data_IF_012837932660
#
_entry.id   IF_012837932660
#
_cell.length_a   1.000
_cell.length_b   1.000
_cell.length_c   1.000
_cell.angle_alpha   90.00
_cell.angle_beta   90.00
_cell.angle_gamma   90.00
#
_symmetry.space_group_name_H-M   'P 1'
#
loop_
_entity.id
_entity.type
_entity.pdbx_description
1 polymer ?
#
# COMPACT_ATOMS: atom_id res chain seq x y z
N UNK A 1 -1.24 -21.79 -3.05
CA UNK A 1 -0.68 -20.16 -2.35
C UNK A 1 -1.57 -19.74 -1.67
N UNK A 2 -1.38 -19.22 -0.46
CA UNK A 2 -2.41 -18.39 0.32
C UNK A 2 -2.07 -17.05 -0.17
N UNK A 3 -3.41 -16.39 0.05
CA UNK A 3 -3.50 -14.37 -0.18
C UNK A 3 -1.84 -14.28 0.59
N UNK A 4 -1.91 -14.23 1.76
CA UNK A 4 -0.96 -13.95 2.60
C UNK A 4 0.96 -14.26 1.82
N UNK A 5 1.10 -15.44 1.14
CA UNK A 5 1.79 -15.77 0.27
C UNK A 5 1.77 -14.73 -0.84
N UNK A 6 1.23 -14.37 -1.49
CA UNK A 6 0.58 -13.41 -2.85
C UNK A 6 1.00 -11.86 -2.42
N UNK A 7 0.53 -11.61 -1.50
CA UNK A 7 1.20 -10.40 -0.71
C UNK A 7 2.77 -9.83 -0.89
N UNK A 8 2.94 -11.10 -0.02
CA UNK A 8 3.92 -11.06 0.49
C UNK A 8 5.19 -11.14 -1.08
N UNK A 9 5.03 -12.10 -1.82
CA UNK A 9 5.38 -12.03 -3.49
C UNK A 9 5.26 -10.63 -4.27
N UNK A 10 4.66 -10.16 -4.30
CA UNK A 10 4.31 -8.50 -4.56
C UNK A 10 5.21 -7.48 -4.41
N UNK A 11 5.30 -7.65 -2.89
CA UNK A 11 6.16 -6.65 -2.38
C UNK A 11 7.50 -6.70 -2.76
N UNK A 12 7.83 -8.05 -2.22
CA UNK A 12 9.38 -8.61 -2.83
C UNK A 12 9.66 -8.32 -4.17
N UNK A 13 8.90 -8.50 -5.38
CA UNK A 13 9.17 -8.44 -6.23
C UNK A 13 9.56 -7.01 -6.55
N UNK A 14 8.85 -6.04 -6.14
CA UNK A 14 9.02 -4.88 -6.19
C UNK A 14 10.73 -4.15 -5.29
N UNK A 15 10.26 -4.73 -4.43
CA UNK A 15 11.89 -4.54 -3.75
C UNK A 15 13.08 -5.02 -4.11
N UNK A 16 13.06 -5.95 -4.50
CA UNK A 16 14.18 -6.63 -5.63
C UNK A 16 14.31 -5.81 -6.70
N UNK A 17 14.02 -4.59 -6.55
CA UNK A 17 13.80 -3.51 -7.75
C UNK A 17 14.01 -2.60 -7.50
N UNK A 18 14.48 -2.03 -6.59
CA UNK A 18 14.66 -1.12 -5.51
C UNK A 18 13.57 -0.06 -5.31
N UNK A 19 12.15 -0.95 -4.67
CA UNK A 19 10.87 -0.02 -4.75
C UNK A 19 11.29 -0.23 -3.13
N UNK A 20 10.79 0.96 -2.45
CA UNK A 20 10.88 0.63 -0.73
C UNK A 20 9.27 0.18 -0.38
N UNK A 21 9.22 -0.38 0.97
CA UNK A 21 7.83 -1.42 1.10
C UNK A 21 7.50 -0.20 2.48
N UNK A 22 6.43 0.54 1.91
CA UNK A 22 5.70 1.68 2.53
C UNK A 22 4.59 0.90 3.12
N UNK A 23 4.50 0.94 4.37
CA UNK A 23 2.88 0.50 5.01
C UNK A 23 1.85 1.55 4.28
N UNK A 24 0.98 0.82 4.42
CA UNK A 24 -0.62 1.44 3.74
C UNK A 24 -0.97 2.47 4.69
N UNK A 25 -1.66 3.33 4.19
CA UNK A 25 -1.79 5.20 5.21
C UNK A 25 -3.29 5.03 5.51
N UNK A 26 -3.50 5.35 6.58
CA UNK A 26 -4.81 5.10 7.57
C UNK A 26 -6.28 4.67 6.71
N UNK A 27 -7.42 4.18 7.05
CA UNK A 27 -8.54 4.63 6.10
C UNK A 27 -8.87 6.06 6.14
N UNK A 28 -8.45 6.98 7.16
CA UNK A 28 -9.06 8.19 7.22
C UNK A 28 -7.49 9.42 6.85
N UNK A 29 -7.66 9.96 5.58
CA UNK A 29 -6.99 10.92 5.15
C UNK A 29 -6.99 11.98 6.31
N UNK A 30 -5.21 12.30 7.14
CA UNK A 30 -5.05 13.02 8.06
C UNK A 30 -4.98 14.67 7.42
N UNK A 31 -4.73 14.85 5.94
CA UNK A 31 -4.24 16.28 5.32
C UNK A 31 -5.36 16.29 3.95
N UNK A 32 -6.03 16.00 3.54
CA UNK A 32 -7.26 15.78 2.69
C UNK A 32 -8.59 16.04 2.67
N UNK A 33 -8.96 17.17 2.98
CA UNK A 33 -10.28 17.42 3.46
C UNK A 33 -11.58 17.58 2.15
N UNK A 34 -11.16 16.87 1.09
CA UNK A 34 -12.00 16.81 0.23
C UNK A 34 -12.13 15.18 -0.08
N UNK A 35 -11.23 14.63 0.55
CA UNK A 35 -11.55 12.74 0.85
C UNK A 35 -12.06 12.28 1.59
N UNK A 36 -13.06 11.67 1.88
CA UNK A 36 -13.59 11.17 2.71
C UNK A 36 -12.68 9.79 3.59
N UNK A 37 -12.35 9.02 2.50
CA UNK A 37 -11.86 8.10 2.73
C UNK A 37 -10.99 7.45 2.07
N UNK A 38 -9.12 6.65 2.32
CA UNK A 38 -8.34 6.02 1.35
C UNK A 38 -9.01 5.20 0.10
N UNK A 39 -8.96 5.79 -0.59
CA UNK A 39 -9.80 4.62 -1.81
C UNK A 39 -8.80 4.25 -2.63
N UNK A 40 -6.94 4.54 -2.43
CA UNK A 40 -6.12 3.80 -3.17
C UNK A 40 -4.41 4.11 -2.53
N UNK A 41 -3.81 3.72 -2.83
CA UNK A 41 -2.40 3.42 -2.11
C UNK A 41 -1.75 4.72 -2.89
N UNK A 42 -1.89 5.46 -3.69
CA UNK A 42 -1.38 6.61 -4.32
C UNK A 42 -1.92 7.59 -3.63
N UNK A 43 -2.38 7.49 -2.38
CA UNK A 43 -2.95 8.80 -1.23
C UNK A 43 -1.88 9.25 -0.12
#
# INVERSE_FOLDING_TARGET
MKSNQLRKAFLEFFRARGHEIVPGSPLVPANDPTLLFTNAGMV
#
